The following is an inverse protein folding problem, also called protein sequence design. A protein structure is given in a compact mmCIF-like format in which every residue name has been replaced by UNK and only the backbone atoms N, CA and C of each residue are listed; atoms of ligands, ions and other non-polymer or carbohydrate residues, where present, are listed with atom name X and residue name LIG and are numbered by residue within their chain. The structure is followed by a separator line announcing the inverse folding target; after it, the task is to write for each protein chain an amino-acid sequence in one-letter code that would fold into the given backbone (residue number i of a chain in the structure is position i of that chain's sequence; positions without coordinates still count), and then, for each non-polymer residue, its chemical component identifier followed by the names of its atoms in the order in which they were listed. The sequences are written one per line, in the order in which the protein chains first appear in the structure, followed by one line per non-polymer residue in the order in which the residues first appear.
data_IF_951381220046
#
_entry.id   IF_951381220046
#
_cell.length_a   1.000
_cell.length_b   1.000
_cell.length_c   1.000
_cell.angle_alpha   90.00
_cell.angle_beta   90.00
_cell.angle_gamma   90.00
#
_symmetry.space_group_name_H-M   'P 1'
#
loop_
_entity.id
_entity.type
_entity.pdbx_description
1 polymer ?
#
# COMPACT_ATOMS: atom_id res chain seq x y z
N UNK A 1 -13.97 -47.14 6.84
CA UNK A 1 -13.82 -46.06 8.47
C UNK A 1 -12.53 -45.13 8.01
N UNK A 2 -12.18 -44.53 7.77
CA UNK A 2 -12.95 -42.52 7.76
C UNK A 2 -11.58 -42.21 8.82
N UNK A 3 -11.31 -41.20 8.14
CA UNK A 3 -10.75 -39.76 8.40
C UNK A 3 -9.47 -39.91 9.24
N UNK A 4 -8.18 -39.51 9.08
CA UNK A 4 -8.44 -37.42 8.32
C UNK A 4 -6.99 -37.71 7.59
N UNK A 5 -7.10 -36.97 6.11
CA UNK A 5 -6.12 -36.20 5.47
C UNK A 5 -5.68 -34.77 5.92
N UNK A 6 -4.22 -34.47 5.78
CA UNK A 6 -4.28 -32.81 5.14
C UNK A 6 -4.11 -32.07 6.99
N UNK A 7 -2.55 -32.35 7.74
CA UNK A 7 -1.84 -31.75 8.03
C UNK A 7 -1.20 -30.73 6.85
N UNK A 8 -1.37 -30.01 5.89
CA UNK A 8 -0.76 -29.37 5.00
C UNK A 8 -0.79 -27.68 5.42
N UNK A 9 0.25 -27.19 5.70
CA UNK A 9 0.70 -26.11 4.86
C UNK A 9 0.31 -25.07 5.61
N UNK A 10 1.13 -23.63 6.49
CA UNK A 10 0.71 -22.43 6.38
C UNK A 10 1.87 -21.92 7.00
N UNK A 11 3.11 -21.78 7.02
CA UNK A 11 4.66 -21.21 7.86
C UNK A 11 5.68 -20.89 6.57
N UNK A 12 5.34 -20.65 5.04
CA UNK A 12 5.88 -19.95 4.60
C UNK A 12 5.96 -18.20 4.76
N UNK A 13 6.02 -17.58 5.84
CA UNK A 13 6.79 -16.05 6.06
C UNK A 13 7.29 -15.94 4.52
N UNK A 14 6.94 -15.10 4.21
CA UNK A 14 7.39 -14.60 2.71
C UNK A 14 8.59 -13.48 3.30
N UNK A 15 9.98 -13.98 3.07
CA UNK A 15 10.71 -12.74 3.61
C UNK A 15 10.36 -11.94 2.46
N UNK A 16 9.98 -10.38 3.08
CA UNK A 16 9.58 -9.42 2.37
C UNK A 16 10.77 -9.02 1.96
N UNK A 17 11.75 -8.77 1.06
CA UNK A 17 12.36 -7.92 0.76
C UNK A 17 11.96 -6.80 0.22
N UNK A 18 11.40 -5.99 0.92
CA UNK A 18 11.54 -4.64 0.45
C UNK A 18 12.51 -3.89 0.01
N UNK A 19 12.94 -3.61 -1.30
CA UNK A 19 13.89 -2.66 -1.35
C UNK A 19 14.13 -1.66 -0.75
N UNK A 20 15.79 -1.14 0.11
CA UNK A 20 15.73 -0.14 0.88
C UNK A 20 15.19 0.90 0.42
N UNK A 21 14.28 1.86 0.54
CA UNK A 21 13.40 2.71 -0.29
C UNK A 21 14.26 3.91 0.52
N UNK A 22 15.16 4.98 0.06
CA UNK A 22 16.16 5.94 0.49
C UNK A 22 14.89 6.68 1.48
N UNK A 23 15.24 7.26 2.73
CA UNK A 23 14.35 8.42 3.56
C UNK A 23 13.23 8.63 3.64
N UNK A 24 12.51 7.38 4.01
CA UNK A 24 10.72 7.05 3.92
C UNK A 24 9.77 8.23 4.94
N UNK A 25 10.10 9.44 5.01
CA UNK A 25 9.98 10.72 5.93
C UNK A 25 8.46 11.13 5.17
N UNK A 26 8.29 10.99 4.24
CA UNK A 26 7.38 11.70 2.95
C UNK A 26 5.84 10.88 2.54
N UNK A 27 4.94 11.21 2.47
CA UNK A 27 3.44 10.98 2.21
C UNK A 27 3.13 10.29 1.20
N UNK A 28 4.18 10.52 0.29
CA UNK A 28 4.13 9.81 -1.09
C UNK A 28 4.67 8.19 -1.00
N UNK A 29 5.89 8.44 -0.57
CA UNK A 29 6.35 7.29 -0.26
C UNK A 29 5.93 6.07 0.47
N UNK A 30 5.09 6.86 1.70
CA UNK A 30 4.15 5.63 2.65
C UNK A 30 2.57 5.16 1.60
N UNK A 31 2.35 6.06 0.64
CA UNK A 31 0.75 6.31 -0.03
C UNK A 31 1.68 4.82 -0.87
N UNK A 32 2.33 5.16 -1.90
CA UNK A 32 3.64 4.06 -2.72
C UNK A 32 3.28 2.56 -2.06
N UNK A 33 3.71 2.59 -0.99
CA UNK A 33 4.02 1.71 -0.29
C UNK A 33 2.86 0.75 -0.26
N UNK A 34 1.67 1.31 0.36
CA UNK A 34 -0.07 0.74 0.59
C UNK A 34 -0.25 0.51 -1.14
N UNK A 35 0.32 1.07 -1.86
CA UNK A 35 -0.63 1.11 -3.14
C UNK A 35 0.28 -0.37 -4.13
N UNK A 36 1.50 -0.40 -3.29
CA UNK A 36 2.38 -1.75 -3.76
C UNK A 36 2.43 -3.24 -3.34
N UNK A 37 1.62 -2.81 -1.94
CA UNK A 37 1.06 -4.18 -1.29
C UNK A 37 -0.12 -4.69 -2.10
N UNK A 38 -1.06 -3.70 -1.82
CA UNK A 38 -2.02 -3.66 -2.72
C UNK A 38 -1.96 -4.53 -4.27
N UNK A 39 -1.58 -3.87 -5.17
CA UNK A 39 -1.08 -4.14 -6.88
C UNK A 39 -0.57 -6.00 -6.20
N UNK A 40 0.59 -6.18 -5.63
CA UNK A 40 0.89 -7.37 -5.38
C UNK A 40 -0.31 -8.43 -5.04
N UNK A 41 -1.01 -8.11 -3.79
CA UNK A 41 -2.13 -8.90 -3.58
C UNK A 41 -2.78 -9.18 -4.80
N UNK A 42 -3.41 -8.46 -5.59
CA UNK A 42 -4.31 -8.25 -6.38
C UNK A 42 -3.57 -9.81 -7.21
N UNK A 43 -2.50 -9.08 -8.23
CA UNK A 43 -1.32 -10.27 -9.02
C UNK A 43 -1.59 -11.49 -8.13
N UNK A 44 -1.43 -11.57 -7.18
CA UNK A 44 -1.26 -13.23 -6.51
C UNK A 44 -2.61 -13.78 -6.27
N UNK A 45 -3.61 -12.71 -5.73
CA UNK A 45 -5.29 -13.62 -5.63
C UNK A 45 -5.73 -14.30 -6.78
N UNK A 46 -6.26 -15.36 -7.16
CA UNK A 46 -7.49 -15.71 -8.11
C UNK A 46 -8.68 -15.22 -8.14
N UNK A 47 -8.71 -14.35 -6.36
CA UNK A 47 -10.45 -14.07 -6.45
C UNK A 47 -10.08 -12.75 -5.83
N UNK A 48 -11.52 -12.34 -6.55
CA UNK A 48 -11.32 -10.57 -6.33
C UNK A 48 -11.30 -10.59 -4.94
N UNK A 49 -10.87 -9.05 -4.56
CA UNK A 49 -11.03 -8.90 -3.21
C UNK A 49 -11.23 -6.98 -3.07
N UNK A 50 -11.87 -6.70 -2.08
CA UNK A 50 -11.62 -5.00 -2.24
C UNK A 50 -11.02 -5.04 -1.76
N UNK A 51 -10.75 -3.41 -2.40
CA UNK A 51 -9.78 -2.46 -2.24
C UNK A 51 -9.78 -1.83 -0.62
N UNK A 52 -10.65 -1.84 -0.11
CA UNK A 52 -11.29 -1.67 1.43
C UNK A 52 -9.91 -2.63 2.04
N UNK A 53 -10.48 -3.83 2.05
CA UNK A 53 -9.85 -5.30 2.96
C UNK A 53 -8.60 -4.80 2.62
N UNK A 54 -7.87 -4.73 1.52
CA UNK A 54 -5.94 -5.09 0.80
C UNK A 54 -5.64 -3.73 1.43
N UNK A 55 -6.28 -2.73 1.61
CA UNK A 55 -5.27 -1.71 2.00
C UNK A 55 -5.60 -1.51 3.84
N UNK A 56 -6.66 -2.08 4.76
CA UNK A 56 -6.36 -2.64 5.94
C UNK A 56 -5.26 -3.51 6.10
N UNK A 57 -5.30 -4.31 5.30
CA UNK A 57 -4.12 -5.61 5.22
C UNK A 57 -3.02 -4.97 5.09
N UNK A 58 -2.44 -3.84 4.03
CA UNK A 58 -1.45 -3.05 3.55
C UNK A 58 -1.11 -2.20 4.49
N UNK A 59 -2.15 -1.52 5.55
CA UNK A 59 -1.62 -0.69 6.59
C UNK A 59 -1.05 -1.22 7.72
N UNK A 60 -1.46 -2.34 8.05
CA UNK A 60 -1.09 -3.36 9.09
C UNK A 60 0.41 -3.73 8.78
N UNK A 61 0.31 -4.09 7.54
CA UNK A 61 1.77 -4.78 7.29
C UNK A 61 2.94 -3.70 7.05
N UNK A 62 2.44 -2.56 6.64
CA UNK A 62 3.62 -1.50 6.15
C UNK A 62 4.11 -1.16 7.91
N UNK A 63 2.67 -0.79 8.44
CA UNK A 63 2.98 -0.48 9.74
C UNK A 63 3.95 -0.98 10.83
N UNK A 64 3.89 -2.41 10.88
CA UNK A 64 4.50 -3.84 11.60
C UNK A 64 5.89 -3.64 10.99
N UNK A 65 6.16 -3.27 9.61
CA UNK A 65 7.49 -3.53 8.58
C UNK A 65 8.20 -1.84 9.41
N UNK A 66 7.60 -0.54 9.08
CA UNK A 66 8.03 0.84 9.51
C UNK A 66 8.61 0.51 11.43
N UNK A 67 7.70 -0.19 12.14
CA UNK A 67 7.52 -0.34 13.63
C UNK A 67 9.09 -1.25 14.15
N UNK A 68 9.36 -2.06 13.03
CA UNK A 68 10.35 -3.01 13.41
C UNK A 68 11.51 -2.36 12.60
N UNK A 69 11.62 -1.50 11.49
CA UNK A 69 12.76 -0.48 11.03
C UNK A 69 13.25 0.14 12.11
N UNK A 70 12.16 0.82 12.91
CA UNK A 70 12.44 1.69 14.24
C UNK A 70 12.36 3.17 13.55
N UNK A 71 11.67 3.32 12.38
CA UNK A 71 11.02 5.16 12.14
C UNK A 71 9.72 5.24 13.09
N UNK A 72 9.22 4.16 13.79
CA UNK A 72 8.10 4.73 15.08
C UNK A 72 8.35 3.78 15.92
N UNK A 73 7.81 4.59 17.51
CA UNK A 73 8.52 3.93 18.52
C UNK A 73 6.70 3.04 18.84
N UNK A 74 5.93 3.02 18.12
CA UNK A 74 5.05 2.71 18.69
C UNK A 74 3.84 2.32 17.21
N UNK A 75 3.44 1.14 17.32
CA UNK A 75 2.84 0.60 15.90
C UNK A 75 1.73 1.30 15.42
N UNK A 76 1.17 1.73 16.66
CA UNK A 76 -0.76 2.61 17.07
C UNK A 76 -0.35 4.22 15.78
N UNK A 77 1.10 4.49 15.93
CA UNK A 77 1.39 5.56 15.41
C UNK A 77 1.66 5.14 14.11
N UNK A 78 2.66 4.89 13.58
CA UNK A 78 3.02 4.05 12.09
C UNK A 78 1.29 4.22 11.33
N UNK A 79 0.65 3.08 11.87
CA UNK A 79 -1.14 2.76 11.34
C UNK A 79 -1.52 4.14 11.14
N UNK A 80 -1.90 5.20 12.33
CA UNK A 80 -2.45 6.30 12.15
C UNK A 80 -1.79 6.91 10.72
N UNK A 81 -0.49 7.25 11.04
CA UNK A 81 0.41 7.91 10.51
C UNK A 81 0.75 7.93 8.55
N UNK A 82 0.69 6.40 8.21
CA UNK A 82 0.33 5.38 7.25
C UNK A 82 -1.33 5.53 6.49
N UNK A 83 -1.85 5.13 7.28
CA UNK A 83 -3.68 5.83 7.44
C UNK A 83 -3.59 6.81 6.89
N UNK A 84 -3.21 8.15 7.56
CA UNK A 84 -3.76 9.36 7.20
C UNK A 84 -2.92 9.76 5.95
N UNK A 85 -1.95 9.38 5.35
CA UNK A 85 -1.60 9.29 3.75
C UNK A 85 -1.75 8.87 3.13
N UNK A 86 -2.88 8.13 2.74
CA UNK A 86 -3.94 7.59 1.94
C UNK A 86 -4.97 8.49 2.26
N UNK A 87 -5.48 9.24 2.98
CA UNK A 87 -6.38 9.99 3.13
C UNK A 87 -6.30 12.01 2.99
N UNK A 88 -5.91 12.09 3.86
CA UNK A 88 -6.21 13.14 4.92
C UNK A 88 -4.86 14.31 4.00
N UNK A 89 -4.16 13.44 3.90
CA UNK A 89 -2.53 14.13 3.06
C UNK A 89 -2.49 14.10 1.45
N UNK A 90 -3.69 13.63 0.94
CA UNK A 90 -4.25 14.13 -0.01
C UNK A 90 -5.29 14.69 -0.29
N UNK A 91 -5.62 15.55 0.54
CA UNK A 91 -6.59 16.96 0.48
C UNK A 91 -6.09 17.93 -0.73
N UNK A 92 -7.22 18.52 -1.20
CA UNK A 92 -8.10 18.50 -1.79
C UNK A 92 -8.44 17.24 -2.60
N UNK A 93 -7.88 16.32 -3.25
CA UNK A 93 -8.29 15.82 -4.48
C UNK A 93 -8.53 14.32 -4.07
N UNK A 94 -8.30 14.35 -2.86
CA UNK A 94 -8.90 13.00 -2.00
C UNK A 94 -9.46 13.52 -0.72
N UNK A 95 -11.34 13.18 -0.66
CA UNK A 95 -11.48 13.84 0.22
C UNK A 95 -11.51 13.37 1.96
N UNK A 96 -12.17 11.98 1.19
CA UNK A 96 -12.16 10.45 2.50
C UNK A 96 -11.30 9.43 1.99
N UNK A 97 -11.12 8.42 2.98
CA UNK A 97 -10.87 7.06 2.63
C UNK A 97 -11.61 6.03 1.42
N UNK A 98 -12.70 6.42 1.23
CA UNK A 98 -13.47 5.50 0.73
C UNK A 98 -13.59 6.61 -1.17
N UNK A 99 -13.04 7.55 -1.61
CA UNK A 99 -12.42 7.60 -2.20
C UNK A 99 -11.12 7.29 -2.87
N UNK A 100 -10.32 7.60 -1.81
CA UNK A 100 -9.38 6.50 -2.04
C UNK A 100 -9.06 5.14 -2.49
N UNK A 101 -9.96 4.82 -2.13
CA UNK A 101 -10.08 3.07 -2.67
C UNK A 101 -10.90 2.73 -3.78
N UNK A 102 -11.61 3.65 -3.70
CA UNK A 102 -12.33 4.01 -5.31
C UNK A 102 -11.32 4.55 -6.91
N UNK A 103 -10.67 5.04 -5.96
CA UNK A 103 -9.57 5.85 -7.51
C UNK A 103 -8.66 4.46 -7.27
N UNK A 104 -7.63 4.11 -5.93
CA UNK A 104 -6.93 2.59 -5.96
C UNK A 104 -7.43 1.95 -6.43
N UNK A 105 -8.92 1.73 -6.58
CA UNK A 105 -9.39 0.35 -7.50
C UNK A 105 -9.45 0.51 -9.38
N UNK A 106 -9.88 1.84 -9.66
CA UNK A 106 -9.28 2.26 -10.87
C UNK A 106 -8.31 2.34 -11.35
N UNK A 107 -7.22 2.48 -10.48
CA UNK A 107 -6.14 2.67 -10.94
C UNK A 107 -5.48 1.18 -11.07
N UNK A 108 -5.32 0.49 -10.40
CA UNK A 108 -4.91 -0.50 -10.28
C UNK A 108 -5.31 -1.95 -10.89
N UNK A 109 -6.87 -1.73 -11.28
CA UNK A 109 -7.92 -2.35 -12.54
C UNK A 109 -8.07 -2.36 -13.46
N UNK A 110 -8.09 -0.93 -13.65
CA UNK A 110 -8.70 -0.35 -14.52
C UNK A 110 -7.40 0.44 -15.57
N UNK A 111 -6.40 0.61 -15.32
CA UNK A 111 -5.25 1.31 -16.01
C UNK A 111 -5.75 2.68 -15.39
N UNK A 112 -6.65 3.09 -14.84
CA UNK A 112 -7.04 5.02 -14.70
C UNK A 112 -5.39 5.89 -14.27
N UNK A 113 -4.91 6.23 -15.24
CA UNK A 113 -4.30 7.87 -15.06
C UNK A 113 -4.33 8.54 -13.74
N UNK A 114 -5.71 8.60 -12.86
CA UNK A 114 -6.01 9.80 -12.44
C UNK A 114 -5.32 9.64 -10.91
N UNK A 115 -5.08 8.37 -10.18
CA UNK A 115 -4.26 8.17 -9.17
C UNK A 115 -2.68 8.89 -8.78
N UNK A 116 -2.72 8.54 -10.64
CA UNK A 116 -0.71 9.24 -11.13
C UNK A 116 -0.78 10.62 -11.04
N UNK A 117 -1.79 10.94 -11.37
CA UNK A 117 -2.03 12.57 -11.41
C UNK A 117 -2.09 13.01 -10.16
N UNK A 118 -2.58 12.55 -9.09
CA UNK A 118 -2.94 12.87 -7.89
C UNK A 118 -1.70 13.20 -7.00
N UNK A 119 -1.04 11.93 -7.42
CA UNK A 119 0.45 11.86 -6.50
C UNK A 119 1.72 12.23 -7.65
N UNK A 120 1.83 13.03 -8.78
CA UNK A 120 2.23 13.59 -9.01
C UNK A 120 1.96 14.88 -8.66
N UNK A 121 0.79 15.62 -8.58
CA UNK A 121 0.39 17.00 -8.19
C UNK A 121 0.73 16.77 -6.28
N UNK A 122 0.84 16.07 -5.55
CA UNK A 122 1.32 15.70 -4.20
C UNK A 122 2.68 15.72 -4.16
N UNK A 123 3.62 15.25 -5.34
CA UNK A 123 4.68 15.05 -5.35
C UNK A 123 5.51 16.56 -4.44
N UNK A 124 6.86 16.82 -4.35
CA UNK A 124 7.44 17.77 -3.68
C UNK A 124 8.48 17.84 -4.26
N UNK A 125 8.94 16.99 -4.55
CA UNK A 125 10.77 16.42 -5.16
C UNK A 125 10.64 15.72 -6.23
N UNK A 126 11.86 16.06 -7.29
CA UNK A 126 12.15 15.10 -8.66
C UNK A 126 11.69 13.82 -8.10
N UNK A 127 12.74 13.35 -6.94
CA UNK A 127 12.63 11.59 -6.68
C UNK A 127 11.63 11.30 -6.90
N UNK A 128 10.23 12.26 -6.03
CA UNK A 128 8.85 11.66 -5.54
C UNK A 128 8.24 11.57 -6.83
N UNK A 129 8.34 12.55 -7.59
CA UNK A 129 7.81 12.55 -9.30
C UNK A 129 8.64 10.92 -10.14
N UNK A 130 9.72 10.53 -9.86
CA UNK A 130 10.23 10.03 -10.10
C UNK A 130 9.76 8.21 -9.89
N UNK A 131 9.70 8.42 -8.46
CA UNK A 131 9.11 7.16 -7.98
C UNK A 131 7.55 6.80 -8.54
N UNK A 132 7.03 7.88 -8.02
CA UNK A 132 5.70 7.53 -9.00
C UNK A 132 5.15 7.12 -10.68
N UNK A 133 6.08 7.79 -11.11
CA UNK A 133 6.28 7.40 -12.61
C UNK A 133 6.69 5.94 -12.71
N UNK A 134 7.81 5.43 -11.97
CA UNK A 134 8.32 3.89 -11.99
C UNK A 134 7.26 3.32 -11.73
N UNK A 135 6.57 3.51 -10.49
CA UNK A 135 5.17 3.02 -9.81
C UNK A 135 4.04 2.34 -10.89
N UNK A 136 4.08 3.26 -11.67
CA UNK A 136 3.04 3.00 -13.31
C UNK A 136 3.58 3.12 -14.38
N UNK A 137 4.77 3.00 -14.63
CA UNK A 137 5.49 1.89 -16.08
C UNK A 137 5.30 0.77 -16.46
N UNK A 138 4.65 0.16 -15.58
CA UNK A 138 4.29 -1.86 -15.58
C UNK A 138 2.61 -2.01 -16.20
#
# INVERSE_FOLDING_TARGET
MALDFMEIGLAQKSKIRMASMPNRKDKITDVLAVLAYIKKSIKRSTVYQEITELRKEAIQEISAIEFHSGRYKNIESASKTIHDACARRLRPDIENISDFDRIADKSLRNNSSKLKIILMAHSKSMEQMKLVNDFFKL
#
